data_IF_699274498823
#
_entry.id   IF_699274498823
#
_cell.length_a   1.000
_cell.length_b   1.000
_cell.length_c   1.000
_cell.angle_alpha   90.00
_cell.angle_beta   90.00
_cell.angle_gamma   90.00
#
_symmetry.space_group_name_H-M   'P 1'
#
loop_
_entity.id
_entity.type
_entity.pdbx_description
1 polymer ?
#
# COMPACT_ATOMS: atom_id res chain seq x y z
N UNK A 1 42.49 45.11 9.73
CA UNK A 1 42.11 44.99 11.04
C UNK A 1 40.82 43.79 11.18
N UNK A 2 40.91 43.70 12.30
CA UNK A 2 40.15 41.88 12.24
C UNK A 2 38.62 42.26 12.46
N UNK A 3 37.92 41.80 11.96
CA UNK A 3 36.40 41.20 12.34
C UNK A 3 36.44 40.70 13.56
N UNK A 4 36.58 41.47 14.84
CA UNK A 4 36.37 41.02 16.10
C UNK A 4 34.64 40.84 16.67
N UNK A 5 33.95 41.65 16.27
CA UNK A 5 32.91 41.96 16.43
C UNK A 5 31.51 40.95 16.83
N UNK A 6 31.72 39.96 15.72
CA UNK A 6 30.71 39.35 15.01
C UNK A 6 31.00 37.12 15.50
N UNK A 7 32.08 37.36 15.77
CA UNK A 7 32.67 36.14 16.14
C UNK A 7 31.94 35.50 17.92
N UNK A 8 31.81 36.47 18.96
CA UNK A 8 31.77 36.48 20.78
C UNK A 8 29.91 36.69 20.34
N UNK A 9 29.24 37.26 19.50
CA UNK A 9 27.71 37.32 19.06
C UNK A 9 27.26 35.40 19.04
N UNK A 10 27.80 34.97 18.04
CA UNK A 10 27.66 33.83 17.38
C UNK A 10 27.81 33.32 18.58
N UNK A 11 29.21 33.07 19.05
CA UNK A 11 29.59 31.83 20.33
C UNK A 11 28.69 32.26 21.39
N UNK A 12 28.02 33.45 21.88
CA UNK A 12 27.04 33.49 23.05
C UNK A 12 25.92 32.80 22.79
N UNK A 13 25.44 32.45 21.04
CA UNK A 13 24.23 32.32 20.85
C UNK A 13 24.39 30.15 20.67
N UNK A 14 25.79 30.33 20.40
CA UNK A 14 25.88 28.58 20.78
C UNK A 14 26.48 27.82 22.08
N UNK A 15 26.86 28.92 22.81
CA UNK A 15 26.63 28.49 23.98
C UNK A 15 25.78 28.31 24.86
N UNK A 16 25.00 29.60 24.84
CA UNK A 16 23.11 30.01 25.46
C UNK A 16 22.43 28.92 25.09
N UNK A 17 22.13 28.00 23.89
CA UNK A 17 21.62 27.04 23.02
C UNK A 17 22.19 25.46 23.67
N UNK A 18 22.53 25.33 25.16
CA UNK A 18 22.13 24.14 25.83
C UNK A 18 20.55 23.81 25.62
N UNK A 19 20.01 25.04 24.91
CA UNK A 19 18.61 24.70 24.89
C UNK A 19 17.83 24.09 23.31
N UNK A 20 19.15 24.17 22.78
CA UNK A 20 19.17 23.80 21.39
C UNK A 20 17.85 22.29 21.13
N UNK A 21 18.34 21.21 22.15
CA UNK A 21 17.77 20.16 22.41
C UNK A 21 16.38 20.55 22.48
N UNK A 22 15.40 21.28 22.79
CA UNK A 22 13.97 21.53 23.27
C UNK A 22 13.24 22.00 21.89
N UNK A 23 14.17 22.73 21.12
CA UNK A 23 13.82 23.43 19.89
C UNK A 23 13.79 22.30 18.38
N UNK A 24 14.81 21.05 18.66
CA UNK A 24 15.15 20.95 16.90
C UNK A 24 13.42 19.77 17.08
N UNK A 25 12.99 19.31 18.49
CA UNK A 25 11.88 18.55 17.62
C UNK A 25 10.70 19.23 17.51
N UNK A 26 10.67 20.44 17.52
CA UNK A 26 9.30 21.35 17.35
C UNK A 26 9.48 21.97 15.69
N UNK A 27 10.78 21.90 15.10
CA UNK A 27 11.15 22.46 13.65
C UNK A 27 10.69 21.14 13.08
N UNK A 28 11.06 19.89 13.16
CA UNK A 28 11.22 18.53 12.54
C UNK A 28 9.44 18.23 12.60
N UNK A 29 8.52 18.60 13.59
CA UNK A 29 7.24 18.43 13.78
C UNK A 29 6.41 19.32 13.10
N UNK A 30 6.79 20.67 12.78
CA UNK A 30 6.03 21.48 11.75
C UNK A 30 6.72 21.27 10.14
N UNK A 31 7.72 20.85 10.03
CA UNK A 31 7.72 20.92 8.64
C UNK A 31 7.51 19.42 8.09
N UNK A 32 7.39 18.81 8.64
CA UNK A 32 6.67 17.46 8.68
C UNK A 32 5.50 17.18 8.61
N UNK A 33 4.60 18.38 9.15
CA UNK A 33 3.03 18.28 8.90
C UNK A 33 2.76 19.47 7.71
N UNK A 34 3.46 20.57 7.27
CA UNK A 34 3.76 20.83 6.00
C UNK A 34 3.38 19.68 4.77
N UNK A 35 4.78 19.12 4.87
CA UNK A 35 4.62 18.12 4.08
C UNK A 35 3.90 17.12 4.10
N UNK A 36 3.13 16.42 5.03
CA UNK A 36 1.81 15.85 4.90
C UNK A 36 0.74 16.71 4.60
N UNK A 37 0.77 18.00 4.86
CA UNK A 37 -0.29 18.67 3.60
C UNK A 37 -0.19 18.69 2.49
N UNK A 38 1.30 19.09 1.82
CA UNK A 38 1.35 18.95 0.46
C UNK A 38 1.07 17.99 0.35
N UNK A 39 1.59 16.75 0.27
CA UNK A 39 1.48 15.45 -0.10
C UNK A 39 -0.13 14.55 -0.20
N UNK A 40 -1.14 15.69 0.83
CA UNK A 40 -2.34 15.09 0.84
C UNK A 40 -2.84 16.20 -0.32
N UNK A 41 -2.53 17.49 -0.78
CA UNK A 41 -2.94 18.30 -1.99
C UNK A 41 -2.62 17.12 -3.14
N UNK A 42 -1.27 17.04 -3.20
CA UNK A 42 -0.78 15.96 -4.37
C UNK A 42 -1.80 15.09 -4.76
N UNK A 43 -1.97 14.39 -3.72
CA UNK A 43 -2.85 12.93 -4.30
C UNK A 43 -4.35 13.38 -4.33
N UNK A 44 -4.98 14.34 -4.11
CA UNK A 44 -6.18 15.10 -4.92
C UNK A 44 -6.09 15.62 -6.38
N UNK A 45 -4.82 16.44 -6.38
CA UNK A 45 -4.25 16.50 -7.55
C UNK A 45 -4.27 15.78 -8.58
N UNK A 46 -3.35 14.72 -8.55
CA UNK A 46 -2.41 13.74 -9.20
C UNK A 46 -3.60 12.53 -9.66
N UNK A 47 -3.89 12.68 -11.23
CA UNK A 47 -4.36 11.46 -11.69
C UNK A 47 -3.34 11.04 -12.67
N UNK A 48 -3.54 9.31 -13.09
CA UNK A 48 -2.97 8.77 -14.19
C UNK A 48 -2.49 9.33 -15.42
N UNK A 49 -3.57 10.69 -16.13
CA UNK A 49 -3.12 11.70 -16.92
C UNK A 49 -2.37 12.66 -16.70
N UNK A 50 -2.35 13.13 -15.56
CA UNK A 50 -1.80 14.21 -14.96
C UNK A 50 -0.31 13.66 -15.03
N UNK A 51 -0.14 13.05 -13.89
CA UNK A 51 1.51 12.18 -13.46
C UNK A 51 1.79 11.91 -14.63
N UNK A 52 1.19 11.22 -16.38
CA UNK A 52 2.52 11.15 -17.76
C UNK A 52 2.26 12.62 -18.39
N UNK A 53 0.69 13.79 -18.17
CA UNK A 53 1.41 14.92 -18.73
C UNK A 53 2.45 15.57 -18.35
N UNK A 54 2.95 15.43 -16.92
CA UNK A 54 4.09 16.28 -16.19
C UNK A 54 5.38 15.40 -16.31
N UNK A 55 5.30 14.57 -16.34
CA UNK A 55 6.44 13.54 -16.56
C UNK A 55 6.91 13.29 -15.39
N UNK A 56 5.93 13.22 -14.04
CA UNK A 56 6.27 13.28 -12.49
C UNK A 56 7.02 11.59 -12.84
N UNK A 57 8.67 11.50 -12.35
CA UNK A 57 9.20 9.99 -11.85
C UNK A 57 8.06 9.36 -10.99
N UNK A 58 7.46 8.25 -11.35
CA UNK A 58 6.71 7.38 -10.91
C UNK A 58 7.52 6.81 -9.24
N UNK A 59 8.43 6.59 -8.99
CA UNK A 59 9.32 6.11 -8.37
C UNK A 59 9.64 6.78 -7.51
N UNK A 60 9.77 7.97 -7.25
CA UNK A 60 10.22 9.15 -6.86
C UNK A 60 8.53 9.87 -5.78
N UNK A 61 7.61 9.53 -6.52
CA UNK A 61 6.27 9.78 -6.45
C UNK A 61 6.02 8.95 -5.56
N UNK A 62 6.13 7.48 -5.61
CA UNK A 62 5.66 6.56 -4.79
C UNK A 62 6.86 6.19 -3.40
N UNK A 63 8.16 6.85 -3.42
CA UNK A 63 8.67 7.09 -2.99
C UNK A 63 8.21 8.17 -1.74
N UNK A 64 8.10 9.00 -2.00
CA UNK A 64 7.42 10.08 -1.15
C UNK A 64 5.93 9.89 -0.86
N UNK A 65 5.25 9.00 -0.87
CA UNK A 65 4.03 8.53 -0.19
C UNK A 65 4.27 7.66 0.64
N UNK A 66 5.03 7.04 0.57
CA UNK A 66 5.21 5.87 1.13
C UNK A 66 5.75 6.16 2.80
N UNK A 67 6.76 7.38 2.43
CA UNK A 67 7.79 8.46 3.51
C UNK A 67 6.36 8.75 4.11
N UNK A 68 5.30 9.67 3.31
CA UNK A 68 4.56 10.64 4.15
C UNK A 68 3.80 9.99 5.20
N UNK A 69 3.36 8.69 4.62
CA UNK A 69 2.32 7.28 5.39
C UNK A 69 3.17 7.03 6.17
N UNK A 70 4.26 6.24 6.41
CA UNK A 70 5.25 6.29 7.95
C UNK A 70 5.46 7.11 8.59
N UNK A 71 5.95 8.21 7.93
CA UNK A 71 6.50 9.53 9.03
C UNK A 71 4.57 9.81 9.89
N UNK A 72 3.89 10.05 8.98
CA UNK A 72 2.31 10.23 9.98
C UNK A 72 1.52 9.14 10.39
N UNK A 73 2.36 7.31 10.10
CA UNK A 73 1.52 6.39 10.88
C UNK A 73 2.56 6.55 12.20
N UNK A 74 4.20 6.96 12.70
CA UNK A 74 5.04 6.66 13.63
C UNK A 74 4.39 8.38 14.26
N UNK A 75 4.39 9.10 13.78
CA UNK A 75 3.76 10.68 14.89
C UNK A 75 3.39 10.34 16.16
N UNK A 76 3.51 10.54 16.96
CA UNK A 76 3.21 10.69 18.46
C UNK A 76 1.94 11.13 18.48
N UNK A 77 1.28 11.98 17.63
CA UNK A 77 0.50 12.88 17.63
C UNK A 77 -1.18 12.20 17.13
N UNK A 78 -2.28 11.38 18.16
CA UNK A 78 -2.91 10.14 17.55
C UNK A 78 -4.33 11.55 16.58
N UNK A 79 -4.30 12.86 16.93
CA UNK A 79 -5.07 12.73 15.42
C UNK A 79 -4.09 13.21 14.07
N UNK A 80 -2.78 12.95 13.97
CA UNK A 80 -2.58 12.98 12.87
C UNK A 80 -2.15 11.74 12.35
N UNK A 81 -2.72 10.60 13.13
CA UNK A 81 -2.80 8.88 12.52
C UNK A 81 -3.80 8.82 11.95
N UNK A 82 -5.10 8.88 12.06
CA UNK A 82 -6.02 8.55 11.00
C UNK A 82 -6.89 9.68 9.94
N UNK A 83 -6.92 11.04 10.17
CA UNK A 83 -6.91 11.43 9.23
C UNK A 83 -6.41 11.70 7.89
N UNK A 84 -4.71 12.36 8.41
CA UNK A 84 -4.03 12.35 7.43
C UNK A 84 -3.52 11.29 6.58
N UNK A 85 -3.05 10.47 6.84
CA UNK A 85 -3.13 8.95 6.37
C UNK A 85 -4.11 8.30 5.84
N UNK A 86 -5.46 8.19 6.11
CA UNK A 86 -6.43 7.81 5.29
C UNK A 86 -6.48 8.80 3.64
N UNK A 87 -6.01 10.39 4.18
CA UNK A 87 -5.98 11.03 2.49
C UNK A 87 -4.76 10.43 1.79
N UNK A 88 -3.61 10.21 2.42
CA UNK A 88 -2.54 9.41 1.98
C UNK A 88 -3.03 8.59 1.23
N UNK A 89 -3.58 7.67 1.74
CA UNK A 89 -3.64 6.24 1.24
C UNK A 89 -5.20 6.07 0.35
N UNK A 90 -5.56 7.44 0.46
CA UNK A 90 -6.93 7.18 -0.42
C UNK A 90 -6.33 8.59 -2.00
N UNK A 91 -4.97 8.97 -1.65
CA UNK A 91 -4.67 9.27 -2.99
C UNK A 91 -3.46 8.07 -3.67
N UNK A 92 -2.92 7.45 -3.18
CA UNK A 92 -2.19 6.01 -3.38
C UNK A 92 -3.10 4.88 -4.15
N UNK A 93 -4.09 4.90 -3.29
CA UNK A 93 -5.38 4.17 -4.16
C UNK A 93 -5.09 4.73 -5.40
N UNK A 94 -5.85 5.64 -5.76
CA UNK A 94 -6.19 6.23 -7.10
C UNK A 94 -4.70 6.30 -7.71
N UNK A 95 -3.40 6.72 -7.29
CA UNK A 95 -1.86 5.68 -7.94
C UNK A 95 -1.83 4.55 -8.22
N UNK A 96 -2.08 3.84 -7.56
CA UNK A 96 -2.06 2.23 -7.87
C UNK A 96 -2.40 1.54 -8.96
N UNK A 97 -3.77 2.48 -9.68
CA UNK A 97 -3.88 2.06 -11.29
C UNK A 97 -2.74 2.51 -11.83
N UNK A 98 -1.36 3.09 -11.94
CA UNK A 98 -0.55 3.56 -12.82
C UNK A 98 0.49 2.24 -12.85
N UNK A 99 1.05 1.82 -14.17
CA UNK A 99 1.54 0.32 -14.37
C UNK A 99 3.02 0.75 -13.87
N UNK A 100 3.66 2.32 -13.75
CA UNK A 100 5.39 2.08 -13.15
C UNK A 100 5.12 2.31 -11.64
N UNK A 101 4.28 2.81 -11.07
CA UNK A 101 3.48 2.50 -9.55
C UNK A 101 3.61 1.47 -8.92
N UNK A 102 3.07 0.94 -9.73
CA UNK A 102 2.64 -0.88 -9.28
C UNK A 102 3.87 -1.59 -9.67
N UNK A 103 4.68 -1.56 -10.55
CA UNK A 103 5.92 -1.50 -10.38
C UNK A 103 7.22 -1.60 -9.58
N UNK A 104 7.37 -0.04 -9.09
CA UNK A 104 8.08 0.46 -7.99
C UNK A 104 7.31 -0.12 -6.63
N UNK A 105 6.49 -0.13 -6.56
CA UNK A 105 5.91 -1.22 -5.43
C UNK A 105 6.02 -2.97 -5.25
N UNK A 106 6.35 -3.19 -6.81
CA UNK A 106 6.92 -4.97 -6.80
C UNK A 106 8.09 -4.94 -6.81
N UNK A 107 8.73 -3.72 -7.27
CA UNK A 107 10.06 -4.28 -6.77
C UNK A 107 11.22 -3.50 -5.46
N UNK A 108 10.38 -2.86 -4.85
CA UNK A 108 10.27 -2.48 -3.57
C UNK A 108 10.46 -3.69 -2.38
N UNK A 109 11.20 -3.57 -1.64
CA UNK A 109 11.51 -4.96 -0.80
C UNK A 109 10.41 -4.60 0.73
N UNK A 110 10.26 -3.37 0.54
CA UNK A 110 9.15 -2.87 2.12
C UNK A 110 7.67 -2.00 1.43
N UNK A 111 7.81 -2.07 0.50
CA UNK A 111 6.57 -0.99 0.49
C UNK A 111 5.29 -1.82 0.78
N UNK A 112 5.38 -3.05 -0.42
CA UNK A 112 4.16 -3.89 0.30
C UNK A 112 3.81 -4.80 1.26
N UNK A 113 4.66 -4.97 2.19
CA UNK A 113 4.81 -5.82 3.65
C UNK A 113 4.64 -4.42 4.37
N UNK A 114 4.74 -2.95 4.25
CA UNK A 114 4.20 -1.68 4.86
C UNK A 114 2.26 -1.50 4.70
N UNK A 115 2.45 -1.83 3.57
CA UNK A 115 0.68 -2.09 3.26
C UNK A 115 0.41 -3.11 4.14
N UNK A 116 0.13 -4.47 4.31
CA UNK A 116 -0.02 -5.43 4.77
C UNK A 116 0.06 -5.36 7.08
N UNK A 117 1.12 -4.80 6.83
CA UNK A 117 1.68 -4.37 8.61
C UNK A 117 0.40 -3.54 9.16
N UNK A 118 -0.42 -2.32 8.26
CA UNK A 118 -1.05 -1.52 8.60
C UNK A 118 -2.37 -1.61 7.84
N UNK A 119 -2.53 -2.57 7.66
CA UNK A 119 -3.91 -3.22 6.83
C UNK A 119 -4.93 -3.01 8.06
N UNK A 120 -4.66 -3.20 9.57
CA UNK A 120 -5.58 -3.63 10.44
C UNK A 120 -6.34 -2.07 10.61
N UNK A 121 -5.70 -1.18 11.02
CA UNK A 121 -5.70 0.48 11.13
C UNK A 121 -6.53 0.84 10.19
N UNK A 122 -6.53 0.65 9.06
CA UNK A 122 -7.09 1.41 7.75
C UNK A 122 -7.44 0.43 6.85
N UNK A 123 -8.62 0.63 6.75
CA UNK A 123 -9.73 -0.19 5.69
C UNK A 123 -9.44 -0.49 3.98
N UNK A 124 -9.28 1.10 3.84
CA UNK A 124 -8.60 1.64 2.34
C UNK A 124 -7.72 0.61 1.68
N UNK A 125 -6.98 0.23 2.38
CA UNK A 125 -5.79 -1.04 2.20
C UNK A 125 -6.62 -1.86 1.20
N UNK A 126 -7.61 -2.56 1.73
CA UNK A 126 -7.90 -3.97 1.29
C UNK A 126 -8.23 -3.38 -0.31
N UNK A 127 -8.54 -2.44 -0.66
CA UNK A 127 -8.91 -1.19 -1.86
C UNK A 127 -7.77 -1.37 -2.91
N UNK A 128 -6.35 -0.97 -2.25
CA UNK A 128 -5.37 -0.53 -2.73
C UNK A 128 -4.48 -2.20 -3.01
N UNK A 129 -4.87 -3.36 -2.10
CA UNK A 129 -4.27 -4.53 -2.32
C UNK A 129 -5.18 -5.53 -3.47
N UNK A 130 -6.69 -4.83 -3.77
CA UNK A 130 -7.07 -5.59 -4.50
C UNK A 130 -6.95 -5.38 -5.87
N UNK A 131 -6.70 -3.85 -6.16
CA UNK A 131 -5.53 -3.28 -7.54
C UNK A 131 -4.81 -4.02 -7.76
N UNK A 132 -3.45 -3.92 -6.75
CA UNK A 132 -2.94 -4.65 -6.68
C UNK A 132 -2.34 -6.25 -7.14
N UNK A 133 -3.76 -6.69 -6.76
CA UNK A 133 -4.13 -7.95 -7.18
C UNK A 133 -4.24 -8.47 -8.69
N UNK A 134 -4.19 -7.47 -9.69
CA UNK A 134 -4.62 -7.53 -10.54
C UNK A 134 -2.92 -7.80 -11.65
N UNK A 135 -1.77 -7.43 -10.66
CA UNK A 135 -0.58 -7.17 -11.29
C UNK A 135 0.29 -9.06 -10.97
N UNK A 136 0.15 -9.40 -11.74
CA UNK A 136 1.00 -11.22 -11.76
C UNK A 136 2.07 -11.28 -11.01
N UNK A 137 3.17 -10.19 -11.23
CA UNK A 137 4.39 -9.66 -10.21
C UNK A 137 4.23 -9.84 -9.17
N UNK A 138 2.79 -9.56 -8.79
CA UNK A 138 2.69 -9.23 -7.36
C UNK A 138 2.51 -10.79 -6.15
N UNK A 139 1.92 -11.27 -7.30
CA UNK A 139 1.10 -12.99 -6.77
C UNK A 139 1.88 -13.48 -5.85
N UNK A 140 3.82 -13.32 -6.24
CA UNK A 140 4.60 -14.28 -5.24
C UNK A 140 4.17 -13.39 -3.81
N UNK A 141 4.49 -12.13 -3.86
CA UNK A 141 4.58 -11.16 -2.81
C UNK A 141 3.15 -11.61 -1.62
N UNK A 142 1.85 -11.84 -2.63
CA UNK A 142 0.96 -12.08 -1.72
C UNK A 142 1.03 -13.56 -1.29
N UNK A 143 1.27 -14.47 -2.14
CA UNK A 143 1.60 -15.72 -1.75
C UNK A 143 2.44 -16.25 -0.81
N UNK A 144 3.41 -15.25 -0.25
CA UNK A 144 4.68 -15.22 0.83
C UNK A 144 3.66 -14.67 2.11
N UNK A 145 2.39 -14.53 2.08
CA UNK A 145 1.77 -13.71 3.73
C UNK A 145 0.57 -14.15 3.73
N UNK A 146 0.91 -15.77 4.18
CA UNK A 146 0.35 -16.47 4.95
C UNK A 146 -1.07 -16.03 5.58
N UNK A 147 -0.65 -15.12 6.84
CA UNK A 147 -1.47 -14.84 7.75
C UNK A 147 -2.71 -13.55 7.21
N UNK A 148 -2.25 -12.69 5.91
CA UNK A 148 -3.25 -11.94 5.09
C UNK A 148 -4.06 -12.77 4.24
N UNK A 149 -3.30 -14.23 3.67
CA UNK A 149 -4.16 -14.67 2.88
C UNK A 149 -5.19 -15.41 3.58
N UNK A 150 -5.02 -15.72 4.88
CA UNK A 150 -6.15 -16.18 5.96
C UNK A 150 -7.02 -15.33 6.28
N UNK A 151 -7.06 -14.50 6.62
CA UNK A 151 -7.78 -13.16 7.13
C UNK A 151 -8.34 -12.84 5.17
N UNK A 152 -8.05 -12.27 4.21
CA UNK A 152 -8.73 -12.36 3.46
C UNK A 152 -9.93 -13.54 2.91
N UNK A 153 -9.73 -14.61 3.37
CA UNK A 153 -10.10 -15.73 3.07
C UNK A 153 -11.60 -15.53 3.98
N UNK A 154 -11.01 -15.38 5.98
CA UNK A 154 -12.02 -15.52 6.39
C UNK A 154 -12.88 -14.21 5.96
N UNK A 155 -12.53 -13.16 5.71
CA UNK A 155 -13.43 -11.59 5.45
C UNK A 155 -14.11 -11.82 3.92
N UNK A 156 -14.07 -12.89 3.14
CA UNK A 156 -14.72 -13.28 1.93
C UNK A 156 -15.87 -14.24 2.19
N UNK A 157 -15.46 -15.38 2.61
CA UNK A 157 -16.52 -16.00 3.51
C UNK A 157 -17.01 -16.39 4.09
N UNK A 158 -17.26 -15.13 5.50
CA UNK A 158 -18.42 -14.26 6.27
C UNK A 158 -18.12 -12.76 6.26
N UNK A 159 -19.16 -12.33 5.17
CA UNK A 159 -19.29 -10.94 4.78
C UNK A 159 -20.08 -10.54 6.32
N UNK A 160 -20.97 -10.92 6.94
CA UNK A 160 -21.14 -10.59 8.23
C UNK A 160 -20.34 -10.44 9.03
N UNK A 161 -18.82 -11.05 9.20
CA UNK A 161 -17.71 -10.36 10.31
C UNK A 161 -17.08 -9.11 9.83
N UNK A 162 -17.32 -8.86 8.79
CA UNK A 162 -17.04 -7.26 8.13
C UNK A 162 -18.15 -6.97 8.68
N UNK A 163 -17.79 -5.61 9.46
CA UNK A 163 -18.52 -4.28 9.77
C UNK A 163 -18.81 -3.67 8.07
N UNK A 164 -17.81 -3.70 7.90
CA UNK A 164 -17.78 -3.16 6.37
C UNK A 164 -18.01 -3.94 5.10
N UNK A 165 -18.84 -3.53 4.12
CA UNK A 165 -18.92 -4.31 3.29
C UNK A 165 -18.18 -4.02 2.27
N UNK A 166 -17.44 -2.59 1.71
CA UNK A 166 -16.65 -2.76 0.69
C UNK A 166 -15.11 -3.36 1.32
N UNK A 167 -14.81 -3.77 2.87
CA UNK A 167 -14.07 -4.70 2.77
C UNK A 167 -14.07 -5.87 2.70
N UNK A 168 -15.18 -6.74 2.69
CA UNK A 168 -15.78 -7.84 2.37
C UNK A 168 -15.45 -8.04 0.94
N UNK A 169 -15.69 -6.93 0.08
CA UNK A 169 -16.29 -7.02 -1.75
C UNK A 169 -14.59 -7.28 -2.24
N UNK A 170 -13.80 -6.22 -1.45
CA UNK A 170 -12.21 -6.48 -1.52
C UNK A 170 -11.50 -7.34 -1.76
N UNK A 171 -11.66 -8.08 -0.61
CA UNK A 171 -11.03 -8.95 0.12
C UNK A 171 -11.39 -10.39 -1.09
N UNK A 172 -12.78 -10.21 -1.36
CA UNK A 172 -13.47 -11.48 -2.42
C UNK A 172 -12.96 -11.32 -3.45
N UNK A 173 -12.51 -9.83 -4.08
CA UNK A 173 -12.21 -9.65 -5.44
C UNK A 173 -10.17 -9.76 -5.32
N UNK A 174 -9.70 -9.77 -3.99
CA UNK A 174 -8.59 -9.43 -4.15
C UNK A 174 -8.52 -11.58 -4.22
N UNK A 175 -9.22 -12.33 -3.50
CA UNK A 175 -8.84 -13.26 -3.37
C UNK A 175 -9.55 -14.40 -4.64
N UNK A 176 -10.03 -13.86 -5.63
CA UNK A 176 -10.42 -14.58 -6.76
C UNK A 176 -9.22 -14.31 -7.99
N UNK A 177 -8.64 -12.88 -7.89
CA UNK A 177 -7.39 -12.37 -8.46
C UNK A 177 -6.57 -13.69 -8.12
N UNK A 178 -6.14 -14.15 -7.12
CA UNK A 178 -5.62 -14.99 -6.56
C UNK A 178 -5.20 -16.34 -6.72
N UNK A 179 -6.58 -16.50 -6.78
CA UNK A 179 -7.37 -18.41 -7.06
C UNK A 179 -7.34 -18.55 -8.45
N UNK A 180 -8.39 -18.05 -9.15
CA UNK A 180 -8.56 -18.15 -10.40
C UNK A 180 -7.63 -18.19 -11.30
N UNK A 181 -6.49 -18.37 -11.82
CA UNK A 181 -5.41 -18.57 -12.82
C UNK A 181 -4.21 -19.57 -12.44
N UNK A 182 -3.69 -19.72 -10.62
CA UNK A 182 -3.27 -21.56 -10.67
C UNK A 182 -4.16 -22.69 -11.25
N UNK A 183 -5.36 -22.46 -11.79
CA UNK A 183 -6.21 -23.52 -11.45
C UNK A 183 -7.01 -23.43 -12.92
N UNK A 184 -6.41 -23.37 -14.40
CA UNK A 184 -6.87 -24.24 -15.48
C UNK A 184 -6.51 -25.49 -16.00
N UNK A 185 -7.57 -26.32 -15.02
CA UNK A 185 -8.17 -27.47 -15.15
C UNK A 185 -6.72 -28.69 -16.02
N UNK A 186 -6.18 -29.21 -14.80
CA UNK A 186 -6.09 -31.01 -15.29
C UNK A 186 -7.23 -31.26 -14.93
N UNK A 187 -7.85 -31.48 -15.84
CA UNK A 187 -9.11 -32.89 -15.55
C UNK A 187 -8.48 -33.90 -15.73
N UNK A 188 -8.93 -34.78 -15.34
CA UNK A 188 -8.70 -36.28 -14.73
C UNK A 188 -9.35 -36.62 -16.26
N UNK A 189 -8.25 -37.09 -17.01
CA UNK A 189 -9.17 -38.24 -18.18
C UNK A 189 -10.40 -38.76 -18.04
N UNK A 190 -11.14 -38.49 -18.60
CA UNK A 190 -12.22 -39.21 -18.61
C UNK A 190 -11.74 -41.20 -19.11
N UNK A 191 -12.82 -42.03 -17.96
CA UNK A 191 -12.56 -43.36 -18.29
C UNK A 191 -13.35 -43.10 -19.73
N UNK A 192 -12.21 -43.89 -20.45
CA UNK A 192 -12.58 -44.72 -21.90
C UNK A 192 -13.57 -46.03 -21.40
N UNK A 193 -14.08 -45.53 -22.24
CA UNK A 193 -15.43 -47.19 -21.67
C UNK A 193 -15.04 -48.23 -22.68
N UNK A 194 -14.44 -48.87 -21.78
CA UNK A 194 -14.08 -49.95 -22.57
C UNK A 194 -15.14 -51.02 -23.16
N UNK A 195 -15.58 -51.76 -24.19
CA UNK A 195 -15.89 -52.42 -24.94
C UNK A 195 -16.46 -53.41 -24.18
N UNK A 196 -18.18 -53.89 -24.19
CA UNK A 196 -18.95 -55.06 -24.15
C UNK A 196 -19.49 -54.94 -25.59
N UNK A 197 -18.81 -55.96 -25.97
CA UNK A 197 -19.35 -56.89 -27.26
C UNK A 197 -20.38 -57.55 -26.87
N UNK A 198 -21.38 -58.45 -27.00
CA UNK A 198 -21.47 -59.65 -27.13
C UNK A 198 -22.16 -59.80 -26.27
N UNK A 199 -23.95 -59.56 -26.19
CA UNK A 199 -24.80 -61.18 -25.56
C UNK A 199 -26.22 -60.38 -26.58
N UNK A 200 -26.90 -61.18 -27.33
CA UNK A 200 -27.88 -61.75 -27.43
C UNK A 200 -28.37 -61.85 -29.02
N UNK A 201 -28.02 -62.92 -29.85
CA UNK A 201 -29.23 -63.64 -30.89
C UNK A 201 -30.61 -64.39 -30.83
N UNK A 202 -30.75 -63.98 -31.85
CA UNK A 202 -31.97 -64.83 -31.73
C UNK A 202 -33.57 -64.35 -31.39
N UNK A 203 -34.32 -63.48 -32.13
CA UNK A 203 -35.66 -63.77 -32.86
C UNK A 203 -36.01 -62.85 -34.02
#
# INVERSE_FOLDING_TARGET
MKNASNDSTIRLYLQENHAANDVYPYIDAEYDRLRLQACMLLGVLLDDNTIRQLKIPSDKLTQLYFESIDCAHKSVNKCYKRVPIHLLLKALSSLVHNDSIQFTITTSNNYFDYLISIIDDYNIIYDILWTLSFNKKLHEKFNSHEAFFKQIRTLADQPKIASDKDVARSAEGTLWNLTDRNQVIALPDQPKTVDQQNLNSEK
#
